data_IF_215448213079
#
_entry.id   IF_215448213079
#
_cell.length_a   1.000
_cell.length_b   1.000
_cell.length_c   1.000
_cell.angle_alpha   90.00
_cell.angle_beta   90.00
_cell.angle_gamma   90.00
#
_symmetry.space_group_name_H-M   'P 1'
#
loop_
_entity.id
_entity.type
_entity.pdbx_description
1 polymer ?
#
# COMPACT_ATOMS: atom_id res chain seq x y z
N UNK A 1 18.10 -8.67 12.36
CA UNK A 1 18.39 -8.24 13.98
C UNK A 1 19.87 -8.97 14.51
N UNK A 2 20.80 -8.39 14.63
CA UNK A 2 22.17 -9.06 15.12
C UNK A 2 21.88 -9.52 16.31
N UNK A 3 22.06 -11.36 16.22
CA UNK A 3 22.01 -11.90 17.50
C UNK A 3 22.71 -11.98 18.72
N UNK A 4 23.56 -10.96 18.57
CA UNK A 4 24.50 -10.46 19.43
C UNK A 4 23.72 -10.09 20.44
N UNK A 5 24.50 -10.15 22.29
CA UNK A 5 23.98 -9.73 23.39
C UNK A 5 24.36 -7.95 23.84
N UNK A 6 24.00 -7.72 24.07
CA UNK A 6 24.06 -5.83 25.30
C UNK A 6 25.14 -5.65 25.30
N UNK A 7 25.90 -6.13 25.85
CA UNK A 7 27.42 -6.17 26.58
C UNK A 7 28.06 -5.86 25.29
N UNK A 8 28.52 -7.28 24.57
CA UNK A 8 29.16 -7.62 23.66
C UNK A 8 28.83 -6.48 22.35
N UNK A 9 28.01 -6.17 21.84
CA UNK A 9 27.28 -4.92 20.92
C UNK A 9 28.14 -3.61 21.28
N UNK A 10 27.78 -3.15 22.69
CA UNK A 10 28.49 -1.89 23.08
C UNK A 10 30.30 -2.43 23.05
N UNK A 11 30.74 -3.43 23.22
CA UNK A 11 32.60 -3.54 22.85
C UNK A 11 32.60 -3.26 21.76
N UNK A 12 32.02 -4.00 20.47
CA UNK A 12 32.12 -4.29 19.26
C UNK A 12 31.63 -2.90 18.77
N UNK A 13 31.31 -1.80 19.27
CA UNK A 13 30.94 -1.00 18.86
C UNK A 13 32.01 0.29 18.78
N UNK A 14 32.49 0.32 19.76
CA UNK A 14 33.89 0.94 20.94
C UNK A 14 34.64 0.64 20.14
N UNK A 15 34.88 -0.79 19.68
CA UNK A 15 36.08 -1.71 18.47
C UNK A 15 36.27 -0.75 17.53
N UNK A 16 35.26 -0.82 16.64
CA UNK A 16 34.59 -0.63 15.50
C UNK A 16 35.06 1.02 14.81
N UNK A 17 34.57 1.45 16.24
CA UNK A 17 34.64 3.06 15.85
C UNK A 17 36.06 3.68 16.25
N UNK A 18 36.90 3.05 16.87
CA UNK A 18 38.16 3.10 17.30
C UNK A 18 38.94 2.81 15.60
N UNK A 19 38.60 1.73 14.87
CA UNK A 19 39.23 1.12 13.67
C UNK A 19 39.14 1.94 12.43
N UNK A 20 37.59 2.55 12.26
CA UNK A 20 36.80 3.30 10.83
C UNK A 20 36.57 4.51 11.22
N UNK A 21 36.35 4.74 12.58
CA UNK A 21 35.89 6.18 12.82
C UNK A 21 34.68 5.93 13.34
N UNK A 22 34.07 6.96 14.18
CA UNK A 22 32.81 7.11 14.75
C UNK A 22 31.73 7.84 14.17
N UNK A 23 31.79 7.40 12.63
CA UNK A 23 30.65 7.87 11.47
C UNK A 23 29.83 6.90 10.67
N UNK A 24 28.95 7.04 10.11
CA UNK A 24 28.47 6.47 9.17
C UNK A 24 29.19 5.88 8.03
N UNK A 25 29.27 4.85 7.57
CA UNK A 25 30.54 4.20 6.79
C UNK A 25 30.23 4.97 5.01
N UNK A 26 29.03 5.34 4.66
CA UNK A 26 28.14 5.66 3.39
C UNK A 26 28.07 6.96 3.42
N UNK A 27 27.14 7.91 4.52
CA UNK A 27 27.71 9.29 4.56
C UNK A 27 28.47 10.01 5.80
N UNK A 28 29.27 9.51 6.19
CA UNK A 28 30.09 10.19 7.05
C UNK A 28 29.38 11.01 7.84
N UNK A 29 28.01 10.89 8.56
CA UNK A 29 27.79 11.66 9.47
C UNK A 29 27.91 10.93 10.73
N UNK A 30 27.38 12.04 11.40
CA UNK A 30 28.49 11.68 13.04
C UNK A 30 26.90 11.38 13.80
N UNK A 31 27.32 10.69 15.05
CA UNK A 31 26.87 10.40 16.03
C UNK A 31 25.61 11.37 16.94
N UNK A 32 26.13 12.44 16.40
CA UNK A 32 25.44 13.60 17.13
C UNK A 32 24.35 14.37 16.31
N UNK A 33 24.27 13.61 15.02
CA UNK A 33 24.05 14.07 13.79
C UNK A 33 22.32 13.30 13.50
N UNK A 34 22.70 11.19 13.88
CA UNK A 34 21.90 10.63 13.51
C UNK A 34 22.61 9.50 14.14
N UNK A 35 21.47 8.44 14.34
CA UNK A 35 21.84 7.97 15.55
C UNK A 35 22.63 6.22 14.17
N UNK A 36 23.27 5.68 14.89
CA UNK A 36 24.34 4.96 14.21
C UNK A 36 24.31 3.56 14.83
N UNK A 37 24.26 2.66 14.14
CA UNK A 37 24.25 0.82 14.16
C UNK A 37 25.02 0.46 13.41
N UNK A 38 25.56 -0.99 14.36
CA UNK A 38 26.44 -2.11 13.40
C UNK A 38 25.77 -2.67 12.57
N UNK A 39 26.40 -2.96 11.33
CA UNK A 39 25.76 -3.44 10.42
C UNK A 39 26.64 -4.62 9.85
N UNK A 40 25.96 -5.98 9.30
CA UNK A 40 26.66 -7.20 8.73
C UNK A 40 26.88 -7.20 7.45
N UNK A 41 28.05 -6.90 6.80
CA UNK A 41 28.21 -6.42 5.06
C UNK A 41 27.54 -7.75 4.58
N UNK A 42 28.07 -8.96 4.73
CA UNK A 42 27.31 -9.87 4.33
C UNK A 42 25.89 -10.40 4.68
N UNK A 43 24.78 -9.24 5.18
CA UNK A 43 23.53 -9.76 5.87
C UNK A 43 23.14 -10.77 6.34
N UNK A 44 24.18 -11.56 6.67
CA UNK A 44 23.94 -12.39 7.89
C UNK A 44 24.54 -12.11 9.10
N UNK A 45 22.90 -11.79 9.98
CA UNK A 45 23.29 -11.75 11.08
C UNK A 45 23.95 -12.56 12.44
N UNK A 46 24.27 -13.71 12.17
CA UNK A 46 25.16 -14.49 12.85
C UNK A 46 26.73 -14.31 12.71
N UNK A 47 27.37 -13.68 11.12
CA UNK A 47 28.32 -13.82 11.24
C UNK A 47 29.16 -12.54 11.88
N UNK A 48 29.67 -12.55 13.09
CA UNK A 48 30.09 -11.21 13.86
C UNK A 48 31.25 -11.09 13.92
N UNK A 49 32.20 -11.93 12.52
CA UNK A 49 33.31 -11.37 12.27
C UNK A 49 33.84 -9.80 12.01
N UNK A 50 34.79 -9.88 12.72
CA UNK A 50 34.93 -7.94 13.09
C UNK A 50 35.29 -7.23 11.50
N UNK A 51 35.30 -7.87 10.75
CA UNK A 51 35.94 -7.43 9.55
C UNK A 51 34.17 -7.33 8.28
N UNK A 52 33.49 -8.20 8.73
CA UNK A 52 32.41 -8.48 8.41
C UNK A 52 31.01 -7.27 8.89
N UNK A 53 31.54 -6.13 10.34
CA UNK A 53 30.84 -5.33 10.66
C UNK A 53 31.27 -3.89 10.40
N UNK A 54 30.35 -3.14 10.04
CA UNK A 54 30.93 -1.53 10.15
C UNK A 54 30.11 -0.62 10.94
N UNK A 55 30.05 0.42 10.71
CA UNK A 55 29.06 1.69 11.78
C UNK A 55 28.14 2.46 9.85
N UNK A 56 26.66 2.18 10.46
CA UNK A 56 26.27 2.58 9.18
C UNK A 56 24.98 3.64 10.45
N UNK A 57 24.69 4.84 10.09
CA UNK A 57 23.55 5.17 10.02
C UNK A 57 22.13 4.37 10.23
N UNK A 58 21.02 4.96 10.76
CA UNK A 58 20.16 4.27 10.69
C UNK A 58 19.18 4.58 8.96
N UNK A 59 19.32 5.59 8.50
CA UNK A 59 19.17 5.61 7.24
C UNK A 59 19.43 4.80 6.26
N UNK A 60 20.88 4.69 6.25
CA UNK A 60 21.99 4.51 5.28
C UNK A 60 21.42 2.57 5.63
N UNK A 61 21.74 2.19 6.69
CA UNK A 61 21.14 0.54 6.70
C UNK A 61 19.95 0.07 6.82
N UNK A 62 18.72 1.27 6.59
CA UNK A 62 17.57 0.93 5.81
C UNK A 62 17.80 0.93 4.40
N UNK A 63 18.25 1.94 4.26
CA UNK A 63 18.33 1.88 2.41
C UNK A 63 19.32 0.31 2.01
N UNK A 64 19.98 -0.15 2.85
CA UNK A 64 20.34 -1.23 2.63
C UNK A 64 19.75 -2.27 2.72
N UNK A 65 19.58 -2.64 3.64
CA UNK A 65 17.99 -3.63 4.55
C UNK A 65 16.95 -3.17 4.73
N UNK A 66 16.24 -3.15 3.89
CA UNK A 66 14.37 -2.27 3.74
C UNK A 66 13.86 -3.57 4.37
N UNK A 67 13.25 -2.93 5.97
CA UNK A 67 12.64 -4.01 6.30
C UNK A 67 11.67 -4.57 6.10
N UNK A 68 11.25 -4.80 4.93
CA UNK A 68 10.03 -5.21 3.95
C UNK A 68 9.59 -3.78 2.99
N UNK A 69 8.78 -4.60 1.95
CA UNK A 69 8.37 -3.10 1.09
C UNK A 69 7.45 -2.19 2.15
N UNK A 70 7.76 -0.84 2.02
CA UNK A 70 6.64 -0.21 2.78
C UNK A 70 5.15 0.19 2.39
N UNK A 71 5.03 -0.42 1.33
CA UNK A 71 3.49 -0.60 0.14
C UNK A 71 2.83 -2.24 1.03
N UNK A 72 3.11 -3.00 1.69
CA UNK A 72 2.47 -4.25 1.50
C UNK A 72 2.47 -4.57 3.30
N UNK A 73 1.31 -3.58 3.51
CA UNK A 73 0.31 -4.05 4.64
C UNK A 73 -0.40 -5.34 3.54
N UNK A 74 0.10 -6.39 3.45
CA UNK A 74 -0.24 -7.87 3.04
C UNK A 74 -0.37 -8.41 4.31
N UNK A 75 -1.63 -8.70 5.49
CA UNK A 75 -1.59 -10.47 5.53
C UNK A 75 -1.59 -11.44 5.10
N UNK A 76 -0.69 -12.22 5.11
CA UNK A 76 -0.85 -13.28 4.86
C UNK A 76 -1.58 -14.37 5.36
N UNK A 77 -2.17 -13.93 5.79
CA UNK A 77 -3.86 -14.92 6.03
C UNK A 77 -4.68 -14.70 4.84
N UNK A 78 -4.31 -15.92 3.90
CA UNK A 78 -4.99 -15.98 2.57
C UNK A 78 -6.33 -16.48 2.69
N UNK A 79 -6.89 -17.15 3.61
CA UNK A 79 -8.18 -17.72 4.24
C UNK A 79 -9.20 -16.39 4.60
N UNK A 80 -8.65 -15.60 5.19
CA UNK A 80 -9.80 -14.49 5.63
C UNK A 80 -9.44 -13.41 5.02
N UNK A 81 -10.12 -12.99 4.18
CA UNK A 81 -9.57 -11.44 3.04
C UNK A 81 -10.71 -10.70 3.98
N UNK A 82 -9.94 -9.47 4.74
CA UNK A 82 -10.71 -8.65 5.42
C UNK A 82 -11.40 -7.67 4.55
N UNK A 83 -12.47 -7.09 4.90
CA UNK A 83 -13.34 -6.18 4.55
C UNK A 83 -12.70 -5.00 3.31
N UNK A 84 -11.97 -4.81 4.12
CA UNK A 84 -11.05 -3.92 3.17
C UNK A 84 -9.99 -4.54 2.20
N UNK A 85 -9.28 -5.42 2.23
CA UNK A 85 -8.92 -6.18 1.32
C UNK A 85 -10.05 -6.57 -0.03
N UNK A 86 -11.30 -7.06 0.19
CA UNK A 86 -12.08 -7.23 -0.25
C UNK A 86 -12.61 -5.98 -1.68
N UNK A 87 -12.90 -5.01 -0.32
CA UNK A 87 -13.18 -3.68 -1.32
C UNK A 87 -11.85 -3.46 -2.39
N UNK A 88 -10.96 -3.45 -2.10
CA UNK A 88 -9.52 -3.44 -2.86
C UNK A 88 -9.52 -3.88 -3.87
N UNK A 89 -10.35 -4.76 -4.28
CA UNK A 89 -10.59 -5.72 -5.53
C UNK A 89 -12.21 -5.67 -6.06
N UNK A 90 -13.12 -5.66 -5.26
CA UNK A 90 -14.40 -5.93 -6.19
C UNK A 90 -14.43 -3.86 -6.34
N UNK A 91 -14.25 -2.92 -5.36
CA UNK A 91 -14.52 -1.91 -6.39
C UNK A 91 -14.28 -1.73 -7.42
N UNK A 92 -12.66 -1.74 -8.28
CA UNK A 92 -12.48 -1.29 -9.52
C UNK A 92 -12.92 -2.17 -10.29
N UNK A 93 -13.34 -3.62 -10.16
CA UNK A 93 -14.42 -4.48 -10.97
C UNK A 93 -15.70 -3.69 -11.26
N UNK A 94 -15.78 -3.51 -9.92
CA UNK A 94 -17.40 -2.78 -10.31
C UNK A 94 -17.48 -1.33 -11.09
N UNK A 95 -16.61 -0.85 -11.34
CA UNK A 95 -15.98 0.40 -12.03
C UNK A 95 -16.31 0.27 -13.48
N UNK A 96 -15.47 -0.95 -13.41
CA UNK A 96 -15.35 -1.54 -15.12
C UNK A 96 -17.01 -2.38 -15.47
N UNK A 97 -17.42 -2.91 -14.83
CA UNK A 97 -19.02 -3.43 -14.73
C UNK A 97 -19.51 -1.69 -15.41
N UNK A 98 -20.02 -0.93 -14.27
CA UNK A 98 -21.04 -0.23 -14.68
C UNK A 98 -20.47 1.20 -15.98
N UNK A 99 -19.00 1.04 -16.13
CA UNK A 99 -18.49 1.61 -17.82
C UNK A 99 -19.12 0.86 -19.17
N UNK A 100 -18.81 -0.89 -18.88
CA UNK A 100 -19.18 -1.62 -19.97
C UNK A 100 -20.92 -1.66 -20.25
N UNK A 101 -21.69 -1.48 -19.04
CA UNK A 101 -23.23 -1.60 -19.11
C UNK A 101 -23.83 -0.54 -19.60
N UNK A 102 -22.99 1.03 -18.75
CA UNK A 102 -23.46 2.30 -19.82
C UNK A 102 -23.26 2.62 -21.09
N UNK A 103 -22.16 1.65 -21.58
CA UNK A 103 -21.33 2.41 -22.82
C UNK A 103 -22.35 1.33 -24.05
N UNK A 104 -22.89 0.31 -23.19
CA UNK A 104 -23.79 -0.54 -24.23
C UNK A 104 -24.91 0.22 -24.43
N UNK A 105 -25.71 0.85 -23.28
CA UNK A 105 -27.06 0.75 -23.13
C UNK A 105 -27.19 2.24 -23.22
N UNK A 106 -26.23 3.17 -22.81
CA UNK A 106 -26.23 4.96 -22.62
C UNK A 106 -26.54 5.03 -21.72
N UNK A 107 -27.86 4.90 -21.01
CA UNK A 107 -28.41 4.42 -19.56
C UNK A 107 -29.10 3.87 -19.05
N UNK A 108 -28.82 3.56 -18.03
CA UNK A 108 -29.48 1.61 -17.18
C UNK A 108 -29.77 2.21 -15.94
N UNK A 109 -31.08 1.71 -15.26
CA UNK A 109 -31.27 1.79 -14.19
C UNK A 109 -30.48 2.00 -12.66
N UNK A 110 -30.77 2.33 -11.67
CA UNK A 110 -29.49 2.73 -10.82
C UNK A 110 -29.78 1.47 -10.00
N UNK A 111 -31.19 0.65 -9.60
CA UNK A 111 -31.49 -0.80 -9.16
C UNK A 111 -30.86 -1.53 -9.80
N UNK A 112 -30.96 -1.83 -11.11
CA UNK A 112 -30.01 -2.94 -12.36
C UNK A 112 -28.66 -3.07 -12.05
N UNK A 113 -28.37 -1.95 -11.98
CA UNK A 113 -26.88 -1.72 -11.69
C UNK A 113 -25.99 -2.23 -10.25
N UNK A 114 -27.04 -1.97 -9.60
CA UNK A 114 -27.23 -2.53 -7.86
C UNK A 114 -27.14 -4.33 -7.79
N UNK A 115 -27.99 -4.77 -8.48
CA UNK A 115 -28.61 -5.97 -8.11
C UNK A 115 -27.77 -6.98 -9.12
N UNK A 116 -27.61 -6.18 -10.33
CA UNK A 116 -26.78 -7.37 -11.37
C UNK A 116 -24.95 -7.16 -11.28
N UNK A 117 -24.50 -5.93 -10.07
CA UNK A 117 -22.97 -5.70 -9.86
C UNK A 117 -22.93 -5.95 -9.00
N UNK A 118 -23.93 -6.81 -7.83
CA UNK A 118 -24.06 -7.61 -6.70
C UNK A 118 -23.82 -8.66 -6.94
N UNK A 119 -24.90 -9.53 -7.96
CA UNK A 119 -24.19 -10.72 -8.57
C UNK A 119 -22.91 -10.99 -8.98
N UNK A 120 -22.85 -9.72 -10.14
CA UNK A 120 -21.40 -9.92 -10.90
C UNK A 120 -20.46 -10.68 -9.91
N UNK A 121 -20.50 -9.66 -8.54
CA UNK A 121 -19.55 -9.86 -8.07
C UNK A 121 -19.15 -10.56 -7.16
N UNK A 122 -20.46 -11.38 -7.08
CA UNK A 122 -20.54 -12.00 -5.36
C UNK A 122 -20.50 -11.34 -3.95
N UNK A 123 -21.26 -9.93 -4.38
CA UNK A 123 -21.20 -9.03 -2.98
C UNK A 123 -23.05 -8.46 -2.78
N UNK A 124 -22.79 -7.49 -1.53
CA UNK A 124 -24.28 -7.08 -1.24
C UNK A 124 -24.47 -6.11 -1.86
N UNK A 125 -25.72 -6.06 -2.20
CA UNK A 125 -26.24 -4.73 -3.24
C UNK A 125 -26.10 -3.36 -2.28
N UNK A 126 -26.06 -3.92 -1.01
CA UNK A 126 -25.55 -2.44 -0.44
C UNK A 126 -24.37 -1.92 -0.19
N UNK A 127 -23.02 -2.79 -0.65
CA UNK A 127 -21.78 -2.35 -0.86
C UNK A 127 -21.89 -2.15 -2.56
N UNK A 128 -22.46 -2.74 -3.59
CA UNK A 128 -22.52 -2.34 -4.97
C UNK A 128 -22.88 -0.70 -5.58
N UNK A 129 -24.36 -0.64 -4.08
CA UNK A 129 -25.01 0.93 -4.03
C UNK A 129 -23.92 1.84 -3.44
N UNK A 130 -23.56 1.74 -2.27
CA UNK A 130 -22.15 2.66 -2.09
C UNK A 130 -20.66 2.85 -2.99
N UNK A 131 -20.57 1.81 -3.73
CA UNK A 131 -19.60 2.34 -4.93
C UNK A 131 -20.32 2.91 -6.04
N UNK A 132 -21.48 2.32 -6.37
CA UNK A 132 -22.21 3.25 -7.75
C UNK A 132 -22.28 4.74 -7.09
N UNK A 133 -22.80 5.13 -5.83
CA UNK A 133 -22.55 6.73 -4.87
C UNK A 133 -21.33 7.23 -5.34
N UNK A 134 -20.82 6.60 -5.58
CA UNK A 134 -19.17 7.17 -5.51
C UNK A 134 -18.57 7.90 -6.92
N UNK A 135 -19.45 6.74 -7.83
CA UNK A 135 -19.42 7.07 -9.51
C UNK A 135 -20.37 8.08 -9.69
N UNK A 136 -21.20 8.75 -9.14
CA UNK A 136 -21.84 9.51 -9.35
C UNK A 136 -21.98 10.48 -8.45
N UNK A 137 -20.65 10.90 -7.96
CA UNK A 137 -20.57 11.87 -7.03
C UNK A 137 -20.57 13.42 -7.49
N UNK A 138 -19.83 14.18 -6.56
CA UNK A 138 -20.00 15.19 -7.58
C UNK A 138 -18.49 15.18 -8.67
N UNK A 139 -17.43 14.43 -7.74
CA UNK A 139 -16.76 14.18 -9.06
C UNK A 139 -16.53 13.07 -9.33
N UNK A 140 -17.27 12.49 -9.59
CA UNK A 140 -17.73 11.13 -10.36
C UNK A 140 -17.97 11.49 -11.88
N UNK A 141 -17.60 10.42 -12.68
CA UNK A 141 -18.07 10.75 -14.31
C UNK A 141 -19.36 10.51 -14.59
N UNK A 142 -20.51 10.09 -13.61
CA UNK A 142 -21.56 9.38 -13.98
C UNK A 142 -22.42 10.78 -13.48
N UNK A 143 -23.40 10.88 -13.56
CA UNK A 143 -25.13 11.66 -13.11
C UNK A 143 -26.06 10.59 -12.89
N UNK A 144 -26.96 10.91 -12.35
CA UNK A 144 -28.48 10.04 -11.83
C UNK A 144 -29.20 11.09 -12.13
N UNK A 145 -30.12 10.92 -13.31
CA UNK A 145 -31.49 11.44 -13.73
C UNK A 145 -32.78 10.88 -13.19
N UNK A 146 -33.84 11.13 -12.79
CA UNK A 146 -34.76 11.21 -12.33
C UNK A 146 -36.20 10.73 -13.37
N UNK A 147 -36.61 9.68 -14.00
CA UNK A 147 -37.26 9.70 -15.09
C UNK A 147 -38.75 8.92 -14.55
N UNK A 148 -39.85 8.73 -15.21
CA UNK A 148 -41.09 7.94 -14.11
C UNK A 148 -41.05 7.17 -13.29
N UNK A 149 -40.72 8.05 -12.24
CA UNK A 149 -40.17 7.55 -10.86
C UNK A 149 -39.21 6.75 -10.50
N UNK A 150 -38.52 6.04 -11.45
CA UNK A 150 -37.27 5.70 -11.42
C UNK A 150 -35.77 6.54 -11.99
N UNK A 151 -35.03 5.64 -11.30
CA UNK A 151 -33.71 6.43 -11.59
C UNK A 151 -32.35 5.88 -12.28
N UNK A 152 -32.12 6.61 -13.10
CA UNK A 152 -30.87 5.87 -14.01
C UNK A 152 -30.12 6.97 -13.58
N UNK A 153 -28.35 6.38 -14.36
CA UNK A 153 -27.31 6.37 -14.73
C UNK A 153 -26.69 6.38 -15.76
N UNK A 154 -25.95 7.63 -15.92
CA UNK A 154 -25.50 7.84 -17.79
C UNK A 154 -24.27 8.74 -17.46
N UNK A 155 -23.13 9.34 -18.82
CA UNK A 155 -22.38 9.72 -18.47
C UNK A 155 -23.09 11.46 -18.27
N UNK A 156 -21.71 11.90 -17.13
CA UNK A 156 -22.33 13.60 -17.06
C UNK A 156 -21.78 14.12 -18.58
N UNK A 157 -22.53 15.06 -19.23
CA UNK A 157 -22.75 15.64 -20.25
C UNK A 157 -21.20 15.89 -20.34
N UNK A 158 -20.28 16.97 -19.45
CA UNK A 158 -19.30 17.48 -19.51
C UNK A 158 -18.03 16.53 -19.61
N UNK A 159 -17.92 15.63 -19.64
CA UNK A 159 -16.92 14.18 -19.57
C UNK A 159 -16.52 14.18 -21.02
N UNK A 160 -17.31 14.50 -22.06
CA UNK A 160 -16.92 14.42 -23.99
C UNK A 160 -15.95 15.55 -23.75
N UNK A 161 -15.59 17.16 -23.55
CA UNK A 161 -15.02 18.28 -23.72
C UNK A 161 -13.49 18.34 -23.01
N UNK A 162 -12.90 17.30 -22.87
CA UNK A 162 -11.25 17.13 -22.70
C UNK A 162 -10.43 16.41 -23.27
#
# INVERSE_FOLDING_TARGET
MSKMNGPTRKKIYRELALRDGNFCQFCRRNPEEMQLVIDHIDNDNSNNDRKNLRILCRRCNYVKNPRRPVDECVSENLDEKTELQINRTKEPEFKKYVAHEINERGSVPENELVYSGAEYLGVSPVTTLRYLKKLYSSFGIYQKTKQNSKYFIEYKDDFYHI
#
